data_IF_071613308594
#
_entry.id   IF_071613308594
#
_cell.length_a   1.000
_cell.length_b   1.000
_cell.length_c   1.000
_cell.angle_alpha   90.00
_cell.angle_beta   90.00
_cell.angle_gamma   90.00
#
_symmetry.space_group_name_H-M   'P 1'
#
loop_
_entity.id
_entity.type
_entity.pdbx_description
1 polymer ?
#
# COMPACT_ATOMS: atom_id res chain seq x y z
N UNK A 1 8.58 -5.45 15.99
CA UNK A 1 9.99 -5.39 16.00
C UNK A 1 10.72 -4.59 15.40
N UNK A 2 11.87 -3.64 15.80
CA UNK A 2 12.08 -2.56 15.20
C UNK A 2 13.34 -2.84 14.78
N UNK A 3 13.57 -2.19 12.93
CA UNK A 3 14.77 -2.34 12.65
C UNK A 3 15.33 -0.84 12.33
N UNK A 4 16.40 -0.68 12.54
CA UNK A 4 16.90 1.09 12.20
C UNK A 4 18.26 0.32 11.62
N UNK A 5 17.64 0.84 9.80
CA UNK A 5 18.49 0.64 8.99
C UNK A 5 19.34 1.77 8.46
N UNK A 6 20.62 1.37 8.07
CA UNK A 6 21.58 2.58 7.92
C UNK A 6 21.83 2.35 6.61
N UNK A 7 21.63 3.43 5.08
CA UNK A 7 21.84 3.23 3.87
C UNK A 7 23.36 3.41 3.95
N UNK A 8 24.83 2.74 4.67
CA UNK A 8 25.91 2.99 4.61
C UNK A 8 26.83 2.27 5.37
N UNK A 9 27.81 1.95 4.53
CA UNK A 9 28.54 0.33 5.57
C UNK A 9 28.78 1.05 7.06
N UNK A 10 29.03 0.07 7.68
CA UNK A 10 29.46 0.78 9.15
C UNK A 10 30.26 1.63 9.62
N UNK A 11 31.70 1.52 8.33
CA UNK A 11 32.90 2.45 8.49
C UNK A 11 32.38 3.73 7.62
N UNK A 12 30.82 3.85 7.02
CA UNK A 12 31.07 5.23 6.77
C UNK A 12 29.47 5.54 6.87
N UNK A 13 29.25 4.87 8.11
CA UNK A 13 27.79 5.49 8.73
C UNK A 13 28.23 6.77 9.51
N UNK A 14 28.94 7.14 9.46
CA UNK A 14 29.88 8.57 9.85
C UNK A 14 29.16 8.60 11.85
N UNK A 15 28.62 9.97 12.32
CA UNK A 15 27.85 10.53 13.14
C UNK A 15 26.47 9.02 13.11
N UNK A 16 25.73 8.97 12.13
CA UNK A 16 24.09 8.13 12.22
C UNK A 16 24.49 6.49 13.01
N UNK A 17 25.75 6.05 13.30
CA UNK A 17 26.22 5.47 13.77
C UNK A 17 26.10 5.13 15.50
N UNK A 18 26.74 6.23 15.85
CA UNK A 18 26.32 6.77 17.56
C UNK A 18 24.94 6.93 18.00
N UNK A 19 24.03 7.68 16.79
CA UNK A 19 23.20 8.02 17.23
C UNK A 19 22.00 7.11 17.33
N UNK A 20 22.99 5.83 16.72
CA UNK A 20 21.59 4.73 16.39
C UNK A 20 21.54 3.71 17.49
N UNK A 21 22.98 3.91 17.64
CA UNK A 21 23.59 2.79 19.15
C UNK A 21 22.62 3.61 20.44
N UNK A 22 22.39 4.94 20.79
CA UNK A 22 21.92 5.77 21.32
C UNK A 22 20.33 4.95 21.45
N UNK A 23 20.05 5.95 20.24
CA UNK A 23 18.44 5.36 19.59
C UNK A 23 18.24 3.45 20.40
N UNK A 24 18.75 2.51 20.30
CA UNK A 24 19.15 1.66 21.27
C UNK A 24 18.76 1.36 22.44
N UNK A 25 19.44 1.92 22.82
CA UNK A 25 20.10 1.93 24.14
C UNK A 25 18.71 2.87 25.19
N UNK A 26 18.41 3.80 24.33
CA UNK A 26 17.01 4.64 24.86
C UNK A 26 16.16 3.73 24.84
N UNK A 27 15.65 3.02 23.33
CA UNK A 27 14.53 1.74 23.27
C UNK A 27 14.53 0.58 24.29
N UNK A 28 15.73 0.30 24.38
CA UNK A 28 15.53 -1.11 25.19
C UNK A 28 15.53 -0.92 26.94
N UNK A 29 15.62 0.07 27.43
CA UNK A 29 15.04 0.64 28.96
C UNK A 29 13.66 0.92 29.17
N UNK A 30 13.34 1.24 27.76
CA UNK A 30 11.55 1.50 27.94
C UNK A 30 10.31 0.97 27.60
N UNK A 31 10.81 0.02 26.64
CA UNK A 31 10.48 -0.87 25.89
C UNK A 31 10.56 -2.61 25.83
N UNK A 32 9.54 -3.04 25.68
CA UNK A 32 10.12 -5.20 25.50
C UNK A 32 10.41 -5.39 23.91
N UNK A 33 9.49 -4.52 23.17
CA UNK A 33 10.52 -4.53 21.72
C UNK A 33 11.38 -4.87 21.63
N UNK A 34 11.82 -5.70 20.68
CA UNK A 34 12.84 -5.76 19.97
C UNK A 34 13.52 -5.02 18.83
N UNK A 35 14.38 -4.37 18.95
CA UNK A 35 15.29 -3.18 18.21
C UNK A 35 16.61 -3.93 17.52
N UNK A 36 16.57 -4.30 16.64
CA UNK A 36 17.97 -4.32 15.71
C UNK A 36 18.43 -3.82 14.88
N UNK A 37 20.01 -2.73 14.65
CA UNK A 37 20.84 -2.23 13.73
C UNK A 37 21.04 -3.25 12.78
N UNK A 38 20.88 -2.33 11.43
CA UNK A 38 21.35 -3.14 10.02
C UNK A 38 22.32 -1.93 9.50
N UNK A 39 23.67 -1.68 9.05
CA UNK A 39 24.05 -1.15 8.07
C UNK A 39 24.28 -1.79 7.15
N UNK A 40 24.15 -0.90 5.78
CA UNK A 40 24.76 -1.92 4.50
C UNK A 40 25.44 -2.93 4.27
N UNK A 41 25.18 -3.46 3.79
CA UNK A 41 26.43 -4.92 3.99
C UNK A 41 26.80 -5.83 4.92
N UNK A 42 25.83 -5.27 6.20
CA UNK A 42 26.20 -6.28 7.69
C UNK A 42 25.34 -7.63 7.34
N UNK A 43 26.16 -8.35 8.08
CA UNK A 43 25.89 -9.74 8.08
C UNK A 43 24.77 -9.66 9.43
N UNK A 44 23.64 -10.48 8.78
CA UNK A 44 22.80 -10.52 9.97
C UNK A 44 21.88 -11.44 10.36
N UNK A 45 21.69 -12.03 11.15
CA UNK A 45 20.74 -13.48 11.19
C UNK A 45 18.71 -13.37 10.61
N UNK A 46 18.98 -13.79 9.25
CA UNK A 46 17.32 -13.41 8.88
C UNK A 46 16.55 -13.94 9.52
N UNK A 47 16.71 -15.49 10.43
CA UNK A 47 15.99 -15.81 11.18
C UNK A 47 15.39 -15.10 12.53
N UNK A 48 16.42 -13.81 12.99
CA UNK A 48 15.96 -13.33 14.29
C UNK A 48 14.79 -12.35 13.79
N UNK A 49 14.32 -11.79 12.78
CA UNK A 49 13.85 -11.04 12.25
C UNK A 49 12.58 -11.69 12.56
N UNK A 50 11.58 -10.80 13.32
CA UNK A 50 9.97 -11.26 13.48
C UNK A 50 9.32 -11.25 12.37
N UNK A 51 8.18 -11.12 12.46
CA UNK A 51 7.08 -10.94 11.15
C UNK A 51 6.34 -10.13 11.98
N UNK A 52 5.83 -8.83 11.13
CA UNK A 52 5.20 -7.86 11.09
C UNK A 52 6.22 -6.51 11.48
N UNK A 53 7.49 -6.81 11.26
CA UNK A 53 8.94 -5.56 11.40
C UNK A 53 8.74 -4.67 10.99
N UNK A 54 8.80 -3.61 11.47
CA UNK A 54 8.85 -1.86 11.16
C UNK A 54 10.58 -1.72 10.51
N UNK A 55 10.30 -0.86 9.54
CA UNK A 55 12.11 -0.59 9.20
C UNK A 55 12.12 1.02 9.02
N UNK A 56 12.83 1.44 9.81
CA UNK A 56 13.41 3.21 9.85
C UNK A 56 14.98 3.11 9.18
N UNK A 57 14.40 3.72 8.08
CA UNK A 57 15.97 3.98 7.22
C UNK A 57 16.40 5.44 7.88
N UNK A 58 17.50 5.29 8.17
CA UNK A 58 18.21 6.14 8.79
C UNK A 58 19.06 7.33 7.87
N UNK A 59 19.07 8.46 7.68
CA UNK A 59 20.08 9.35 7.29
C UNK A 59 19.87 11.03 7.51
N UNK A 60 20.51 11.74 7.31
CA UNK A 60 20.69 13.16 7.44
C UNK A 60 20.22 13.52 6.09
N UNK A 61 19.03 14.40 6.02
CA UNK A 61 18.52 15.31 5.55
C UNK A 61 18.82 16.67 5.32
N UNK A 62 19.69 17.79 3.82
CA UNK A 62 19.55 18.58 4.13
C UNK A 62 18.88 19.49 3.48
N UNK A 63 18.79 21.25 3.90
CA UNK A 63 17.91 21.93 3.17
C UNK A 63 18.34 22.27 1.64
N UNK A 64 17.38 22.00 0.76
CA UNK A 64 17.78 22.61 -0.15
C UNK A 64 17.94 21.45 -1.33
N UNK A 65 18.30 20.01 -0.53
CA UNK A 65 19.18 19.18 -1.79
C UNK A 65 17.69 17.69 -1.31
N UNK A 66 17.04 17.97 -2.02
CA UNK A 66 15.91 16.82 -2.42
C UNK A 66 16.17 15.55 -2.79
N UNK A 67 17.28 15.45 -3.35
CA UNK A 67 17.32 14.09 -4.78
C UNK A 67 18.12 13.22 -3.60
N UNK A 68 18.96 13.48 -2.19
CA UNK A 68 20.17 12.43 -1.84
C UNK A 68 19.42 13.13 0.20
N UNK A 69 20.16 11.96 0.45
CA UNK A 69 20.96 11.91 2.20
C UNK A 69 22.06 11.76 2.07
N UNK A 70 22.44 12.16 3.24
CA UNK A 70 23.69 12.24 3.96
C UNK A 70 24.26 10.98 5.32
N UNK A 71 25.18 10.29 5.23
CA UNK A 71 25.99 9.76 6.90
C UNK A 71 26.14 10.69 7.42
N UNK A 72 26.64 12.13 7.94
CA UNK A 72 26.60 12.98 8.77
C UNK A 72 26.01 14.36 8.52
N UNK A 73 25.36 15.01 10.02
CA UNK A 73 24.98 16.27 9.89
C UNK A 73 26.13 17.32 9.69
N UNK A 74 27.18 17.42 9.58
CA UNK A 74 27.87 18.02 9.58
C UNK A 74 28.23 18.06 7.56
N UNK A 75 28.14 18.98 7.08
CA UNK A 75 27.98 19.07 5.44
C UNK A 75 29.00 19.13 5.31
N UNK A 76 30.22 19.28 5.67
CA UNK A 76 31.42 19.29 5.07
C UNK A 76 32.65 17.80 5.21
N UNK A 77 31.57 16.88 6.28
CA UNK A 77 32.08 16.14 6.65
C UNK A 77 31.24 14.96 5.91
N UNK A 78 30.01 14.98 5.51
CA UNK A 78 29.01 14.69 4.77
C UNK A 78 29.40 14.02 3.31
N UNK A 79 29.13 12.48 3.35
CA UNK A 79 29.15 11.49 2.18
C UNK A 79 28.11 11.32 2.00
N UNK A 80 27.38 12.21 0.86
CA UNK A 80 26.10 12.31 0.04
C UNK A 80 25.75 10.78 -1.36
N UNK A 81 24.22 10.69 -0.72
CA UNK A 81 24.05 9.51 -1.77
C UNK A 81 22.72 9.47 -2.30
N UNK A 82 22.32 9.05 -3.34
CA UNK A 82 20.98 9.50 -4.25
C UNK A 82 20.80 9.03 -3.44
N UNK A 83 18.89 9.44 -3.82
CA UNK A 83 17.49 8.40 -3.02
C UNK A 83 17.55 6.88 -4.07
N UNK A 84 18.08 6.98 -4.91
CA UNK A 84 18.30 5.61 -5.96
C UNK A 84 19.28 4.92 -5.31
N UNK A 85 20.42 5.40 -4.98
CA UNK A 85 20.77 4.52 -3.92
C UNK A 85 20.65 3.67 -3.08
N UNK A 86 19.89 4.59 -2.07
CA UNK A 86 19.51 4.19 -0.84
C UNK A 86 18.36 3.02 -1.24
N UNK A 87 17.68 3.08 -2.31
CA UNK A 87 16.84 2.24 -2.68
C UNK A 87 17.30 0.70 -3.22
N UNK A 88 18.55 0.95 -3.78
CA UNK A 88 19.26 -0.36 -4.50
C UNK A 88 19.85 -0.98 -2.75
N UNK A 89 20.13 0.05 -2.18
CA UNK A 89 20.80 -0.59 -1.25
C UNK A 89 20.19 -1.59 -0.06
N UNK A 90 18.94 -0.79 0.01
CA UNK A 90 18.09 -0.84 0.78
C UNK A 90 16.98 -2.47 0.71
N UNK A 91 16.76 -2.28 -0.74
CA UNK A 91 16.72 -3.43 -1.80
C UNK A 91 17.47 -4.77 -1.69
N UNK A 92 18.82 -5.04 -1.58
CA UNK A 92 19.30 -5.83 -1.53
C UNK A 92 19.74 -6.18 0.03
N UNK A 93 19.61 -5.96 0.64
CA UNK A 93 19.92 -5.83 1.99
C UNK A 93 18.38 -6.33 2.88
N UNK A 94 17.20 -5.73 2.47
CA UNK A 94 16.07 -6.29 2.92
C UNK A 94 15.01 -7.52 2.05
N UNK A 95 15.79 -7.60 1.03
CA UNK A 95 14.76 -8.40 -0.15
C UNK A 95 14.55 -9.78 0.86
N UNK A 96 15.87 -10.34 1.58
CA UNK A 96 15.83 -11.66 2.18
C UNK A 96 14.70 -11.91 3.50
N UNK A 97 14.10 -10.77 4.04
CA UNK A 97 13.32 -10.90 4.65
C UNK A 97 11.66 -9.58 4.73
N UNK A 98 11.92 -9.35 3.73
CA UNK A 98 10.96 -8.50 2.80
C UNK A 98 9.55 -8.82 2.90
N UNK A 99 9.40 -10.00 3.06
CA UNK A 99 7.42 -10.80 3.47
C UNK A 99 7.72 -10.68 4.67
N UNK A 100 8.50 -10.38 5.55
CA UNK A 100 8.28 -10.00 7.06
C UNK A 100 8.05 -8.63 7.93
N UNK A 101 8.40 -7.46 6.33
CA UNK A 101 8.35 -6.22 6.52
C UNK A 101 7.19 -5.69 6.63
N UNK A 102 6.14 -4.78 7.70
CA UNK A 102 5.18 -4.27 7.22
C UNK A 102 5.28 -2.79 6.47
N UNK A 103 5.89 -2.21 7.43
CA UNK A 103 5.81 -0.58 7.31
C UNK A 103 7.23 0.08 7.11
N UNK A 104 7.69 0.73 6.46
CA UNK A 104 9.10 1.56 6.68
C UNK A 104 9.15 3.19 6.63
N UNK A 105 9.73 2.88 7.32
CA UNK A 105 9.63 4.52 8.06
C UNK A 105 11.05 5.11 7.21
N UNK A 106 10.83 6.81 6.54
CA UNK A 106 12.04 7.15 5.92
C UNK A 106 12.46 7.91 6.80
N UNK A 107 13.35 8.12 7.58
CA UNK A 107 13.34 9.12 8.64
C UNK A 107 14.65 9.95 8.91
N UNK A 108 14.32 10.82 8.20
CA UNK A 108 15.48 11.98 7.70
C UNK A 108 15.34 13.52 8.27
N UNK A 109 15.75 14.41 8.29
CA UNK A 109 15.60 15.80 8.48
C UNK A 109 14.78 16.36 7.50
N UNK A 110 13.89 17.53 7.34
CA UNK A 110 13.57 18.06 6.17
C UNK A 110 12.14 19.01 6.41
N UNK A 111 11.94 19.63 6.05
CA UNK A 111 10.00 19.80 5.60
C UNK A 111 9.10 18.73 5.06
N UNK A 112 8.26 18.69 4.96
CA UNK A 112 7.25 17.56 4.67
C UNK A 112 7.36 17.96 2.90
N UNK A 113 7.69 18.78 2.20
CA UNK A 113 7.57 18.99 0.96
C UNK A 113 9.27 18.44 0.67
N UNK A 114 9.70 18.33 1.02
CA UNK A 114 11.49 17.56 0.62
C UNK A 114 11.67 15.95 1.37
N UNK A 115 10.68 15.72 2.10
CA UNK A 115 10.59 14.26 2.62
C UNK A 115 9.61 13.88 2.42
N UNK A 116 8.64 13.93 1.65
CA UNK A 116 7.25 13.92 0.94
C UNK A 116 8.31 13.16 -0.61
N UNK A 117 8.79 13.88 -1.30
CA UNK A 117 9.49 14.16 -2.55
C UNK A 117 10.86 12.88 -2.21
N UNK A 118 11.85 12.82 -1.13
CA UNK A 118 12.82 11.61 -1.13
C UNK A 118 12.19 10.17 -0.61
N UNK A 119 11.04 10.73 0.37
CA UNK A 119 9.97 9.36 0.07
C UNK A 119 9.01 8.93 -0.90
N UNK A 120 8.81 9.47 -1.71
CA UNK A 120 8.03 9.16 -3.16
C UNK A 120 9.11 8.07 -4.32
N UNK A 121 10.40 8.99 -4.22
CA UNK A 121 11.39 8.53 -4.81
C UNK A 121 11.89 6.89 -4.60
N UNK A 122 11.80 7.00 -3.57
CA UNK A 122 12.12 5.55 -2.99
C UNK A 122 11.37 4.02 -2.66
N UNK A 123 9.46 5.09 -2.68
CA UNK A 123 8.36 3.99 -3.17
C UNK A 123 8.65 3.76 -4.94
N UNK A 124 9.00 4.66 -5.79
CA UNK A 124 9.27 4.07 -6.93
C UNK A 124 10.20 3.44 -7.33
N UNK A 125 10.95 3.79 -6.66
CA UNK A 125 12.49 2.61 -7.34
C UNK A 125 12.55 1.39 -6.27
N UNK A 126 12.03 1.21 -5.38
CA UNK A 126 12.25 -0.10 -4.13
C UNK A 126 11.32 -1.34 -4.90
N UNK A 127 12.13 -2.64 -5.42
CA UNK A 127 10.98 -3.58 -5.75
C UNK A 127 9.62 -4.26 -5.38
N UNK A 128 9.63 -3.67 -4.47
CA UNK A 128 8.45 -5.03 -3.36
C UNK A 128 7.56 -2.87 -2.89
N UNK A 129 7.32 -1.89 -4.06
CA UNK A 129 6.76 -0.69 -3.01
C UNK A 129 4.74 -1.01 -3.08
N UNK A 130 4.88 -2.11 -3.78
CA UNK A 130 2.80 -2.38 -3.92
C UNK A 130 2.44 -2.89 -2.65
N UNK A 131 3.08 -3.24 -1.57
CA UNK A 131 2.16 -3.49 -0.21
C UNK A 131 2.42 -3.20 1.24
N UNK A 132 3.47 -2.41 0.93
CA UNK A 132 3.98 -1.57 2.16
C UNK A 132 3.67 -0.63 2.62
N UNK A 133 3.54 -0.13 3.73
CA UNK A 133 3.04 1.74 4.44
C UNK A 133 4.80 2.20 4.18
N UNK A 134 4.37 3.28 3.23
CA UNK A 134 5.77 3.99 3.80
C UNK A 134 5.38 4.97 4.30
N UNK A 135 5.86 5.44 5.43
CA UNK A 135 5.99 7.09 6.01
C UNK A 135 7.01 7.55 6.23
N UNK A 136 6.82 9.04 6.17
CA UNK A 136 8.08 10.22 6.18
C UNK A 136 7.62 10.86 6.95
N UNK A 137 8.25 12.18 7.20
CA UNK A 137 8.35 12.77 8.57
C UNK A 137 8.62 14.57 8.49
N UNK A 138 8.51 15.46 8.26
CA UNK A 138 8.55 16.90 9.06
C UNK A 138 9.60 17.27 10.23
N UNK A 139 10.72 18.29 9.69
CA UNK A 139 10.90 18.88 11.00
C UNK A 139 12.58 18.36 10.95
N UNK A 140 12.93 18.97 12.18
CA UNK A 140 14.70 18.47 12.56
C UNK A 140 14.47 17.60 13.28
N UNK A 141 14.92 16.12 13.05
CA UNK A 141 13.84 14.55 14.09
C UNK A 141 15.59 14.42 15.12
N UNK A 142 14.62 14.25 16.16
CA UNK A 142 15.48 13.48 17.44
C UNK A 142 15.51 12.01 17.02
N UNK A 143 16.86 11.38 17.70
CA UNK A 143 16.44 10.34 17.75
C UNK A 143 15.60 10.33 19.54
N UNK A 144 15.13 9.38 19.95
CA UNK A 144 14.42 8.99 21.19
C UNK A 144 15.32 9.26 22.49
N UNK A 145 14.62 9.95 23.21
CA UNK A 145 15.00 10.53 24.43
C UNK A 145 15.32 9.63 25.44
N UNK A 146 15.86 9.79 26.52
CA UNK A 146 16.57 8.82 27.64
C UNK A 146 14.50 7.91 28.27
N UNK A 147 13.71 8.93 28.09
CA UNK A 147 12.05 8.06 28.11
C UNK A 147 11.58 7.12 27.02
N UNK A 148 12.48 7.03 26.13
CA UNK A 148 11.88 6.82 24.68
C UNK A 148 11.19 7.32 23.59
N UNK A 149 10.89 8.86 23.78
CA UNK A 149 10.04 10.03 23.33
C UNK A 149 10.61 10.19 22.21
N UNK A 150 10.24 9.92 20.99
CA UNK A 150 10.81 10.54 19.47
C UNK A 150 9.70 11.92 19.22
N UNK A 151 10.91 13.37 19.39
CA UNK A 151 10.43 14.16 19.01
C UNK A 151 10.83 14.89 18.04
N UNK A 152 10.46 15.91 17.07
CA UNK A 152 10.84 16.35 16.15
C UNK A 152 10.66 18.38 16.13
N UNK A 153 11.74 18.71 15.89
CA UNK A 153 11.54 20.36 15.97
C UNK A 153 10.97 21.02 14.78
N UNK A 154 10.34 21.85 15.22
CA UNK A 154 9.18 22.18 13.97
C UNK A 154 9.60 24.38 14.53
N UNK A 155 9.70 25.24 14.08
CA UNK A 155 9.95 26.50 14.46
C UNK A 155 10.39 26.89 15.69
N UNK A 156 11.71 25.95 16.21
CA UNK A 156 12.43 26.14 17.19
C UNK A 156 11.62 25.72 18.24
N UNK A 157 10.56 24.77 18.29
CA UNK A 157 10.24 24.04 19.15
C UNK A 157 9.98 22.25 19.15
N UNK A 158 9.67 21.90 20.06
CA UNK A 158 9.18 20.28 20.29
C UNK A 158 8.23 19.84 20.13
N UNK A 159 8.02 18.46 19.11
CA UNK A 159 6.87 18.38 19.21
C UNK A 159 6.77 16.69 19.24
N UNK A 160 6.08 15.75 19.83
CA UNK A 160 5.54 14.61 19.04
C UNK A 160 5.92 14.16 17.86
N UNK A 161 6.66 13.03 17.77
CA UNK A 161 7.12 13.12 16.07
C UNK A 161 5.64 12.74 15.57
N UNK A 162 4.65 12.06 16.05
CA UNK A 162 3.59 11.82 15.03
C UNK A 162 2.56 12.66 14.82
N UNK A 163 3.12 13.70 15.34
CA UNK A 163 1.94 14.74 14.77
C UNK A 163 3.05 15.16 13.30
N UNK A 164 3.92 14.98 12.99
CA UNK A 164 4.18 15.26 11.84
C UNK A 164 5.13 14.26 11.08
N UNK A 165 4.40 13.12 11.48
CA UNK A 165 4.44 12.11 10.53
C UNK A 165 3.92 11.81 9.09
N UNK A 166 3.74 11.18 8.26
CA UNK A 166 2.76 11.56 7.44
C UNK A 166 2.69 10.23 6.33
N UNK A 167 2.34 9.92 6.16
CA UNK A 167 1.82 7.98 5.45
C UNK A 167 1.88 8.51 3.53
N UNK A 168 2.50 8.03 2.58
CA UNK A 168 2.60 8.38 1.64
C UNK A 168 1.40 7.62 1.05
N UNK A 169 0.27 8.08 0.08
CA UNK A 169 -0.36 7.45 -0.28
C UNK A 169 0.22 6.46 -1.55
N UNK A 170 -0.48 5.39 -1.76
CA UNK A 170 0.25 4.14 -2.76
C UNK A 170 -0.82 4.65 -3.85
N UNK A 171 -0.02 5.68 -4.66
CA UNK A 171 -1.31 5.99 -5.77
C UNK A 171 -1.19 4.37 -6.93
N UNK A 172 -0.30 3.68 -6.46
CA UNK A 172 -0.43 2.32 -7.21
C UNK A 172 -1.60 1.64 -6.78
N UNK A 173 -2.69 1.87 -5.89
CA UNK A 173 -4.22 1.16 -5.81
C UNK A 173 -5.42 2.34 -6.56
N UNK A 174 -4.55 3.23 -6.67
CA UNK A 174 -5.79 4.23 -7.54
C UNK A 174 -5.64 4.04 -9.35
N UNK A 175 -4.36 3.51 -9.43
CA UNK A 175 -4.17 2.82 -11.33
C UNK A 175 -4.50 1.36 -11.47
N UNK A 176 -4.69 0.87 -10.05
CA UNK A 176 -4.69 -0.80 -10.51
C UNK A 176 -6.16 -1.06 -10.68
N UNK A 177 -6.96 -0.10 -10.08
CA UNK A 177 -8.69 -0.14 -10.54
C UNK A 177 -8.41 -0.52 -12.45
N UNK A 178 -7.15 -0.09 -13.25
CA UNK A 178 -6.93 -0.03 -14.63
C UNK A 178 -5.68 -0.76 -15.06
N UNK A 179 -5.33 -1.39 -14.38
CA UNK A 179 -4.19 -2.76 -14.86
C UNK A 179 -4.33 -4.27 -15.04
N UNK A 180 -5.25 -4.07 -16.49
CA UNK A 180 -5.22 -5.56 -16.86
C UNK A 180 -5.61 -7.09 -15.98
N UNK A 181 -6.50 -7.46 -15.97
CA UNK A 181 -7.00 -8.86 -15.13
C UNK A 181 -6.07 -10.19 -16.29
N UNK A 182 -5.17 -10.72 -15.50
CA UNK A 182 -4.57 -11.82 -15.69
C UNK A 182 -5.31 -12.73 -16.16
N UNK A 183 -4.71 -13.19 -17.44
CA UNK A 183 -5.57 -13.47 -18.93
C UNK A 183 -6.35 -14.89 -18.23
N UNK A 184 -5.75 -15.83 -17.42
CA UNK A 184 -6.34 -17.08 -16.30
C UNK A 184 -7.39 -16.65 -15.98
N UNK A 185 -7.46 -15.41 -15.01
CA UNK A 185 -8.70 -14.68 -14.38
C UNK A 185 -9.56 -14.03 -15.26
N UNK A 186 -9.17 -13.49 -16.26
CA UNK A 186 -10.51 -12.42 -17.12
C UNK A 186 -11.55 -13.76 -17.49
N UNK A 187 -11.25 -15.41 -17.51
CA UNK A 187 -12.44 -16.09 -17.79
C UNK A 187 -13.18 -16.41 -16.53
N UNK A 188 -12.96 -16.06 -15.28
CA UNK A 188 -13.49 -16.10 -14.41
C UNK A 188 -14.74 -14.98 -13.93
N UNK A 189 -13.52 -13.74 -14.23
CA UNK A 189 -14.11 -12.47 -14.34
C UNK A 189 -15.67 -12.44 -15.27
N UNK A 190 -15.20 -12.80 -16.84
CA UNK A 190 -16.12 -12.96 -17.36
C UNK A 190 -17.32 -13.60 -17.08
N UNK A 191 -17.26 -14.86 -16.21
CA UNK A 191 -18.63 -15.48 -16.01
C UNK A 191 -19.13 -14.62 -14.72
N UNK A 192 -18.27 -13.66 -13.49
CA UNK A 192 -18.59 -13.69 -12.99
C UNK A 192 -19.38 -12.01 -12.92
N UNK A 193 -19.30 -11.17 -14.61
CA UNK A 193 -19.57 -10.11 -14.70
C UNK A 193 -20.57 -9.97 -15.45
N UNK A 194 -20.34 -11.02 -16.70
CA UNK A 194 -21.55 -11.14 -17.56
C UNK A 194 -22.27 -11.69 -17.87
N UNK A 195 -22.48 -13.21 -16.88
CA UNK A 195 -23.84 -14.16 -16.75
C UNK A 195 -24.33 -13.85 -16.08
N UNK A 196 -24.28 -12.78 -14.78
CA UNK A 196 -25.81 -12.17 -14.18
C UNK A 196 -26.34 -11.83 -15.16
N UNK A 197 -26.08 -10.65 -16.21
CA UNK A 197 -26.53 -9.96 -17.13
C UNK A 197 -27.02 -10.86 -18.17
N UNK A 198 -26.60 -12.26 -18.79
CA UNK A 198 -26.94 -12.62 -19.73
C UNK A 198 -28.29 -13.68 -19.22
N UNK A 199 -28.09 -13.94 -17.98
CA UNK A 199 -28.89 -14.57 -17.30
C UNK A 199 -30.13 -13.87 -17.07
N UNK A 200 -29.84 -12.34 -16.55
CA UNK A 200 -31.08 -11.23 -16.10
C UNK A 200 -31.45 -11.21 -17.68
N UNK A 201 -30.79 -10.92 -18.68
CA UNK A 201 -31.45 -10.72 -20.26
C UNK A 201 -32.61 -11.97 -20.61
N UNK A 202 -32.02 -13.12 -20.76
CA UNK A 202 -32.76 -14.46 -21.02
C UNK A 202 -33.74 -14.96 -20.31
N UNK A 203 -33.93 -14.36 -18.25
CA UNK A 203 -34.95 -14.42 -17.93
C UNK A 203 -35.96 -13.62 -18.24
N UNK A 204 -35.79 -12.45 -18.30
CA UNK A 204 -36.98 -11.01 -19.43
C UNK A 204 -37.03 -11.73 -21.08
N UNK A 205 -36.45 -12.15 -21.44
CA UNK A 205 -36.50 -12.59 -22.75
C UNK A 205 -37.33 -14.02 -22.97
N UNK A 206 -37.19 -14.87 -21.97
CA UNK A 206 -38.40 -16.22 -21.39
C UNK A 206 -39.61 -15.44 -21.25
N UNK A 207 -39.54 -14.68 -20.58
CA UNK A 207 -40.80 -14.02 -19.65
C UNK A 207 -41.80 -13.18 -20.83
N UNK A 208 -40.89 -12.55 -21.89
CA UNK A 208 -41.96 -11.78 -22.81
C UNK A 208 -42.51 -13.07 -23.78
N UNK A 209 -41.41 -14.08 -23.79
CA UNK A 209 -42.03 -14.91 -24.59
C UNK A 209 -42.95 -15.55 -24.10
N UNK A 210 -43.02 -16.06 -23.20
CA UNK A 210 -44.00 -17.14 -22.07
C UNK A 210 -45.18 -16.32 -21.93
N UNK A 211 -45.34 -14.69 -21.71
CA UNK A 211 -46.25 -13.83 -22.05
C UNK A 211 -47.65 -13.91 -23.25
N UNK A 212 -46.37 -13.82 -24.02
CA UNK A 212 -47.39 -13.51 -25.72
C UNK A 212 -47.65 -14.99 -25.94
N UNK A 213 -47.34 -15.95 -25.55
CA UNK A 213 -48.06 -17.27 -25.74
C UNK A 213 -49.05 -17.43 -24.86
N UNK A 214 -49.23 -17.01 -23.70
CA UNK A 214 -50.59 -17.05 -23.08
C UNK A 214 -51.05 -16.34 -23.66
N UNK A 215 -51.15 -14.59 -23.93
CA UNK A 215 -52.08 -14.08 -24.41
C UNK A 215 -52.58 -14.75 -25.68
N UNK A 216 -51.43 -15.58 -26.81
CA UNK A 216 -52.12 -16.62 -28.17
C UNK A 216 -53.03 -17.34 -27.29
N UNK A 217 -52.76 -17.96 -26.36
CA UNK A 217 -53.69 -19.15 -25.89
C UNK A 217 -54.76 -18.34 -25.50
N UNK A 218 -55.47 -17.38 -24.71
CA UNK A 218 -56.23 -17.12 -24.36
C UNK A 218 -57.10 -16.76 -25.49
N UNK A 219 -56.52 -16.22 -26.56
CA UNK A 219 -57.02 -15.59 -27.73
C UNK A 219 -57.81 -16.93 -28.76
N UNK A 220 -57.17 -17.86 -28.69
CA UNK A 220 -57.36 -19.02 -29.61
C UNK A 220 -58.75 -19.94 -28.50
N UNK A 221 -58.45 -19.55 -26.92
CA UNK A 221 -59.79 -19.96 -26.25
C UNK A 221 -61.10 -19.49 -26.17
N UNK A 222 -60.77 -18.43 -26.24
CA UNK A 222 -62.24 -17.14 -26.84
C UNK A 222 -62.55 -17.72 -28.19
N UNK A 223 -61.79 -17.66 -29.51
CA UNK A 223 -62.83 -18.08 -30.57
C UNK A 223 -63.50 -19.19 -30.16
N UNK A 224 -62.78 -20.60 -29.95
CA UNK A 224 -63.03 -21.81 -29.44
C UNK A 224 -64.45 -21.80 -28.84
N UNK A 225 -64.39 -20.81 -27.93
CA UNK A 225 -65.76 -20.67 -27.19
C UNK A 225 -66.33 -19.79 -27.73
N UNK A 226 -66.66 -18.85 -28.76
CA UNK A 226 -67.45 -17.99 -29.59
C UNK A 226 -68.00 -19.23 -30.71
N UNK A 227 -67.45 -19.99 -31.34
CA UNK A 227 -67.67 -20.94 -32.07
C UNK A 227 -68.40 -21.84 -31.47
N UNK A 228 -68.12 -22.23 -30.53
CA UNK A 228 -69.09 -23.39 -29.62
C UNK A 228 -70.56 -22.60 -29.35
N UNK A 229 -70.31 -21.39 -29.06
CA UNK A 229 -71.54 -20.90 -28.64
C UNK A 229 -72.49 -20.52 -30.11
N UNK A 230 -72.05 -20.15 -30.49
CA UNK A 230 -72.58 -19.72 -32.34
C UNK A 230 -73.24 -21.15 -32.64
N UNK A 231 -72.67 -22.39 -32.86
CA UNK A 231 -73.63 -23.61 -32.72
C UNK A 231 -74.03 -24.04 -32.00
N UNK A 232 -74.30 -23.68 -30.53
CA UNK A 232 -75.30 -24.07 -29.89
C UNK A 232 -76.78 -23.41 -30.05
N UNK A 233 -76.23 -21.75 -30.65
CA UNK A 233 -77.63 -21.33 -30.89
C UNK A 233 -78.04 -21.20 -32.32
N UNK A 234 -77.27 -22.22 -32.93
CA UNK A 234 -78.44 -22.17 -34.28
C UNK A 234 -78.75 -23.62 -33.99
N UNK A 235 -78.85 -24.86 -33.06
CA UNK A 235 -79.33 -25.76 -32.90
C UNK A 235 -80.61 -25.63 -31.95
N UNK A 236 -80.98 -24.72 -31.48
CA UNK A 236 -82.21 -24.09 -30.50
C UNK A 236 -83.64 -23.82 -31.71
N UNK A 237 -83.25 -23.25 -32.68
CA UNK A 237 -84.68 -23.45 -34.12
C UNK A 237 -84.76 -24.37 -34.74
N UNK A 238 -85.46 -25.25 -34.23
CA UNK A 238 -86.12 -26.27 -35.33
C UNK A 238 -87.25 -26.82 -34.26
#
# INVERSE_FOLDING_TARGET
MIILYIPFTREQAGDLLSATEQWVINHQRNFSEEIQLICHQDNYKQSSICSSSSVYILAHGYAGIFDKVANHSDGRLATFISISTVADRFTIDMMPISYRIDDIHFYSCGSEKENHHRASRFQAEWLRSSNMSIFYYAGKISIPNEKGERLTEVEDKFFPINRYMFKLFNQQFLEQEFREIPIQRQGVLRMITENPIKRRENFFSNSKEKRLLMLIQRRKTKEEHEETASMTASSGMS
#
